data_IF_696095964039
#
_entry.id   IF_696095964039
#
_cell.length_a   1.000
_cell.length_b   1.000
_cell.length_c   1.000
_cell.angle_alpha   90.00
_cell.angle_beta   90.00
_cell.angle_gamma   90.00
#
_symmetry.space_group_name_H-M   'P 1'
#
loop_
_entity.id
_entity.type
_entity.pdbx_description
1 polymer ?
#
# COMPACT_ATOMS: atom_id res chain seq x y z
N UNK A 1 19.10 -24.32 -22.44
CA UNK A 1 17.87 -23.67 -21.04
C UNK A 1 18.26 -22.27 -22.01
N UNK A 2 16.55 -21.93 -22.65
CA UNK A 2 16.41 -21.28 -23.64
C UNK A 2 15.29 -20.06 -22.47
N UNK A 3 16.17 -19.09 -22.31
CA UNK A 3 15.65 -17.64 -21.22
C UNK A 3 14.84 -17.09 -22.52
N UNK A 4 13.39 -16.72 -22.12
CA UNK A 4 12.64 -15.70 -22.69
C UNK A 4 13.39 -14.45 -22.77
N UNK A 5 13.80 -14.00 -23.62
CA UNK A 5 14.37 -12.55 -23.54
C UNK A 5 13.40 -11.87 -22.88
N UNK A 6 13.51 -11.09 -21.82
CA UNK A 6 12.64 -9.75 -20.83
C UNK A 6 12.72 -8.82 -21.64
N UNK A 7 11.96 -7.78 -21.36
CA UNK A 7 11.79 -6.49 -22.29
C UNK A 7 13.52 -5.81 -22.29
N UNK A 8 14.03 -6.16 -21.73
CA UNK A 8 15.24 -5.21 -21.13
C UNK A 8 16.56 -6.29 -21.99
N UNK A 9 17.70 -5.18 -22.39
CA UNK A 9 18.69 -5.91 -22.67
C UNK A 9 19.93 -4.80 -21.71
N UNK A 10 20.52 -5.75 -21.74
CA UNK A 10 22.10 -5.49 -20.83
C UNK A 10 22.88 -5.35 -22.62
N UNK A 11 23.38 -3.79 -22.54
CA UNK A 11 24.16 -3.55 -23.61
C UNK A 11 25.55 -2.75 -22.32
N UNK A 12 26.76 -3.62 -22.42
CA UNK A 12 27.83 -3.37 -21.26
C UNK A 12 27.30 -2.93 -19.92
N UNK A 13 27.34 -2.04 -19.38
CA UNK A 13 27.09 -1.24 -18.01
C UNK A 13 25.72 -0.76 -17.85
N UNK A 14 25.05 -0.84 -19.21
CA UNK A 14 24.24 -0.09 -19.03
C UNK A 14 22.95 -1.48 -19.30
N UNK A 15 21.42 -1.50 -18.49
CA UNK A 15 20.29 -1.82 -18.63
C UNK A 15 19.24 -1.31 -19.78
N UNK A 16 18.90 -1.36 -20.56
CA UNK A 16 18.41 -0.62 -22.04
C UNK A 16 16.79 -1.23 -22.26
N UNK A 17 15.93 -0.99 -22.99
CA UNK A 17 14.49 -1.12 -23.96
C UNK A 17 14.54 -1.68 -25.08
N UNK A 18 13.82 -2.40 -25.19
CA UNK A 18 14.34 -3.06 -26.70
C UNK A 18 14.19 -1.83 -27.78
N UNK A 19 14.08 -0.44 -27.23
CA UNK A 19 13.89 0.53 -28.29
C UNK A 19 15.30 1.38 -28.35
N UNK A 20 15.82 1.22 -27.18
CA UNK A 20 17.52 1.72 -27.09
C UNK A 20 17.61 2.73 -25.88
N UNK A 21 16.41 2.76 -25.00
CA UNK A 21 16.55 3.52 -24.21
C UNK A 21 17.02 3.74 -22.96
N UNK A 22 17.90 3.91 -21.71
CA UNK A 22 18.81 3.43 -21.07
C UNK A 22 17.88 3.43 -19.66
N UNK A 23 17.38 2.50 -18.97
CA UNK A 23 16.50 2.58 -17.93
C UNK A 23 17.22 2.51 -16.81
N UNK A 24 18.41 2.09 -16.49
CA UNK A 24 19.68 1.79 -15.23
C UNK A 24 20.98 1.62 -15.77
N UNK A 25 22.04 2.14 -15.11
CA UNK A 25 23.30 2.19 -15.41
C UNK A 25 23.38 1.34 -13.73
N UNK A 26 24.22 0.26 -13.89
CA UNK A 26 25.00 -0.62 -12.96
C UNK A 26 26.12 -0.11 -12.60
N UNK A 27 26.40 -0.58 -11.51
CA UNK A 27 27.62 0.26 -10.42
C UNK A 27 28.34 -1.14 -9.71
N UNK A 28 29.60 -1.28 -9.49
CA UNK A 28 29.92 -2.08 -8.47
C UNK A 28 29.58 -2.01 -7.48
N UNK A 29 29.53 -2.87 -6.49
CA UNK A 29 29.52 -2.98 -4.94
C UNK A 29 30.42 -2.30 -4.09
N UNK A 30 31.76 -2.54 -4.95
CA UNK A 30 32.76 -2.17 -3.97
C UNK A 30 33.20 -0.05 -4.51
N UNK A 31 32.58 0.23 -5.08
CA UNK A 31 32.63 1.74 -5.79
C UNK A 31 34.12 2.09 -6.74
N UNK A 32 34.49 0.80 -7.05
CA UNK A 32 35.75 0.71 -7.92
C UNK A 32 35.30 0.49 -9.12
N UNK A 33 35.76 0.70 -10.05
CA UNK A 33 35.76 0.33 -12.25
C UNK A 33 36.35 -1.17 -11.79
N UNK A 34 34.92 -2.06 -11.57
CA UNK A 34 35.24 -3.16 -12.02
C UNK A 34 34.37 -3.93 -13.07
N UNK A 35 34.49 -3.54 -14.02
CA UNK A 35 33.69 -3.44 -15.42
C UNK A 35 33.19 -4.66 -15.60
N UNK A 36 34.11 -6.13 -15.26
CA UNK A 36 33.01 -7.49 -15.18
C UNK A 36 31.58 -7.43 -14.62
N UNK A 37 32.06 -7.11 -12.94
CA UNK A 37 30.58 -7.27 -12.11
C UNK A 37 30.09 -6.41 -12.55
N UNK A 38 30.24 -4.90 -13.11
CA UNK A 38 28.83 -4.40 -13.70
C UNK A 38 28.40 -4.65 -14.66
N UNK A 39 29.04 -5.40 -15.83
CA UNK A 39 28.28 -6.07 -16.88
C UNK A 39 27.60 -6.99 -16.55
N UNK A 40 27.90 -8.10 -15.42
CA UNK A 40 27.24 -9.21 -14.75
C UNK A 40 26.11 -8.68 -13.91
N UNK A 41 26.41 -7.31 -13.52
CA UNK A 41 24.62 -6.96 -12.48
C UNK A 41 23.98 -6.53 -13.58
N UNK A 42 24.29 -5.88 -14.82
CA UNK A 42 23.86 -5.26 -15.75
C UNK A 42 22.60 -6.89 -16.21
N UNK A 43 23.45 -7.78 -16.37
CA UNK A 43 22.63 -9.01 -17.50
C UNK A 43 21.88 -10.42 -16.33
N UNK A 44 21.99 -9.73 -14.94
CA UNK A 44 21.06 -10.41 -13.80
C UNK A 44 19.65 -9.18 -13.77
N UNK A 45 19.97 -7.87 -13.48
CA UNK A 45 18.85 -7.48 -13.80
C UNK A 45 18.15 -7.27 -15.07
N UNK A 46 18.53 -7.40 -16.13
CA UNK A 46 17.82 -7.56 -17.66
C UNK A 46 17.29 -9.04 -17.53
N UNK A 47 17.73 -9.81 -17.05
CA UNK A 47 17.02 -11.35 -16.75
C UNK A 47 16.07 -11.42 -16.00
N UNK A 48 16.10 -10.25 -14.30
CA UNK A 48 14.51 -10.65 -13.95
C UNK A 48 13.68 -9.87 -14.16
N UNK A 49 12.86 -9.76 -15.48
CA UNK A 49 11.29 -9.09 -15.85
C UNK A 49 10.53 -9.48 -14.48
N UNK A 50 10.53 -10.60 -14.12
CA UNK A 50 9.25 -11.11 -13.24
C UNK A 50 9.36 -10.30 -11.88
N UNK A 51 10.54 -10.20 -11.33
CA UNK A 51 10.79 -9.01 -10.35
C UNK A 51 10.48 -7.89 -10.43
N UNK A 52 10.25 -7.21 -11.09
CA UNK A 52 9.71 -5.68 -11.89
C UNK A 52 7.96 -5.95 -11.91
N UNK A 53 7.59 -7.17 -12.19
CA UNK A 53 6.16 -7.67 -12.06
C UNK A 53 5.65 -7.39 -10.84
N UNK A 54 6.47 -8.45 -10.05
CA UNK A 54 6.01 -8.48 -8.68
C UNK A 54 6.38 -6.94 -7.67
N UNK A 55 7.21 -6.41 -8.37
CA UNK A 55 7.32 -4.91 -7.59
C UNK A 55 6.13 -4.30 -7.30
N UNK A 56 6.14 -4.33 -9.25
CA UNK A 56 4.44 -3.51 -9.66
C UNK A 56 3.29 -3.66 -8.67
N UNK A 57 3.18 -5.42 -8.92
CA UNK A 57 1.78 -5.69 -8.22
C UNK A 57 1.90 -5.46 -6.47
N UNK A 58 2.72 -5.56 -5.38
CA UNK A 58 3.10 -5.05 -4.38
C UNK A 58 2.71 -3.34 -4.26
N UNK A 59 3.52 -3.25 -5.36
CA UNK A 59 2.99 -1.66 -5.15
C UNK A 59 1.27 -1.28 -5.08
N UNK A 60 0.81 -1.62 -6.18
CA UNK A 60 -0.32 -1.70 -5.91
C UNK A 60 -1.23 -2.15 -4.82
N UNK A 61 -0.90 -3.58 -4.36
CA UNK A 61 -1.59 -3.83 -3.20
C UNK A 61 -1.39 -2.97 -2.27
N UNK A 62 -0.30 -2.44 -2.07
CA UNK A 62 -0.02 -1.09 -0.64
C UNK A 62 -0.81 -0.31 -1.49
N UNK A 63 -1.33 0.71 -2.30
CA UNK A 63 -2.10 1.49 -2.76
C UNK A 63 -3.27 1.14 -2.17
N UNK A 64 -3.89 0.35 -2.91
CA UNK A 64 -5.12 -0.57 -2.60
C UNK A 64 -5.87 -0.65 -0.75
N UNK A 65 -4.60 -1.03 -0.07
CA UNK A 65 -4.76 -1.05 1.29
C UNK A 65 -4.28 0.51 1.76
N UNK A 66 -3.86 1.24 1.50
CA UNK A 66 -3.80 2.47 1.96
C UNK A 66 -5.23 2.95 1.45
N UNK A 67 -5.95 3.18 0.43
CA UNK A 67 -7.30 3.60 0.60
C UNK A 67 -8.39 3.08 1.36
N UNK A 68 -7.77 1.40 1.45
CA UNK A 68 -9.26 0.80 2.76
C UNK A 68 -8.96 1.32 3.84
N UNK A 69 -7.61 1.88 4.48
CA UNK A 69 -7.57 2.31 5.80
C UNK A 69 -8.11 4.11 5.88
N UNK A 70 -8.05 4.93 4.69
CA UNK A 70 -8.35 5.97 4.68
C UNK A 70 -10.03 5.75 4.94
N UNK A 71 -10.70 4.73 4.13
CA UNK A 71 -12.11 4.89 4.06
C UNK A 71 -12.27 4.07 5.31
N UNK A 72 -11.47 3.24 5.72
CA UNK A 72 -12.00 2.79 7.64
C UNK A 72 -12.12 3.71 8.55
N UNK A 73 -11.03 4.69 8.00
CA UNK A 73 -10.67 6.07 9.25
C UNK A 73 -11.70 7.35 9.17
N UNK A 74 -12.61 7.21 7.43
CA UNK A 74 -13.44 8.43 7.28
C UNK A 74 -14.93 7.42 7.75
N UNK A 75 -14.96 6.21 7.81
CA UNK A 75 -16.47 5.40 8.44
C UNK A 75 -16.21 5.73 10.25
N UNK A 76 -14.95 5.17 11.19
CA UNK A 76 -14.40 5.57 12.05
C UNK A 76 -14.97 6.87 12.58
N UNK A 77 -14.59 8.15 12.16
CA UNK A 77 -14.59 9.29 12.38
C UNK A 77 -16.21 9.35 11.95
N UNK A 78 -16.98 9.21 10.91
CA UNK A 78 -18.20 9.15 11.14
C UNK A 78 -19.14 8.45 12.39
N UNK A 79 -18.95 7.58 12.45
CA UNK A 79 -19.54 6.91 13.52
C UNK A 79 -19.24 7.27 14.97
N UNK A 80 -17.96 8.05 15.51
CA UNK A 80 -17.52 9.11 16.34
C UNK A 80 -18.68 10.30 16.36
N UNK A 81 -18.72 11.08 15.56
CA UNK A 81 -19.83 12.19 15.24
C UNK A 81 -21.24 11.85 15.31
N UNK A 82 -21.55 10.85 14.93
CA UNK A 82 -22.95 10.23 14.95
C UNK A 82 -23.12 9.69 16.87
N UNK A 83 -22.49 9.50 17.50
CA UNK A 83 -22.32 9.12 18.79
C UNK A 83 -22.37 10.59 19.36
N UNK A 84 -21.70 11.42 19.47
CA UNK A 84 -21.86 12.57 19.96
C UNK A 84 -22.98 13.20 19.63
N UNK A 85 -23.52 13.27 18.68
CA UNK A 85 -24.60 14.01 18.16
C UNK A 85 -26.08 13.14 18.41
N UNK A 86 -26.14 12.43 18.96
CA UNK A 86 -27.02 11.21 19.31
C UNK A 86 -27.15 11.01 21.44
N UNK A 87 -25.98 11.18 21.41
CA UNK A 87 -25.75 11.23 22.76
C UNK A 87 -24.71 12.45 23.04
N UNK A 88 -25.11 13.56 23.52
CA UNK A 88 -24.99 14.98 23.69
C UNK A 88 -24.19 14.45 25.04
N UNK A 89 -23.09 15.43 25.42
CA UNK A 89 -21.91 15.34 26.24
C UNK A 89 -22.99 16.11 28.08
N UNK A 90 -24.51 16.08 28.27
CA UNK A 90 -25.15 16.56 28.79
C UNK A 90 -25.73 15.37 29.79
N UNK A 91 -25.20 14.45 30.13
CA UNK A 91 -25.48 13.74 30.92
C UNK A 91 -24.38 14.19 32.21
N UNK A 92 -24.87 14.83 32.69
CA UNK A 92 -24.52 14.81 34.26
C UNK A 92 -25.01 14.08 34.80
N UNK A 93 -23.72 13.75 35.64
CA UNK A 93 -24.05 12.52 36.64
C UNK A 93 -25.13 12.31 37.54
N UNK A 94 -25.79 11.73 37.39
CA UNK A 94 -26.74 11.25 38.23
C UNK A 94 -28.33 11.36 38.18
N UNK A 95 -28.74 9.97 37.50
CA UNK A 95 -30.17 9.44 36.99
C UNK A 95 -31.15 9.47 36.33
N UNK A 96 -30.63 10.00 35.27
CA UNK A 96 -31.84 9.86 33.47
C UNK A 96 -32.11 8.71 33.44
N UNK A 97 -30.52 7.86 33.28
CA UNK A 97 -30.70 6.74 32.28
C UNK A 97 -31.91 5.26 32.83
N UNK A 98 -32.04 5.60 33.74
CA UNK A 98 -33.08 4.69 34.89
C UNK A 98 -34.65 5.30 34.31
N UNK A 99 -34.86 6.24 34.48
CA UNK A 99 -36.01 6.90 34.13
C UNK A 99 -36.25 6.83 32.33
N UNK A 100 -35.34 6.74 31.62
CA UNK A 100 -35.61 6.97 30.60
C UNK A 100 -35.65 5.26 29.67
N UNK A 101 -35.12 4.61 30.41
CA UNK A 101 -35.06 2.75 30.19
C UNK A 101 -36.64 2.52 30.77
N UNK A 102 -37.38 3.04 31.89
CA UNK A 102 -38.59 2.74 32.12
C UNK A 102 -39.76 3.54 31.58
N UNK A 103 -39.54 4.35 31.08
CA UNK A 103 -40.28 5.09 30.09
C UNK A 103 -40.28 4.21 28.24
N UNK A 104 -39.21 3.61 28.32
CA UNK A 104 -39.61 3.59 27.17
C UNK A 104 -40.01 1.74 26.94
N UNK A 105 -39.47 1.37 28.22
CA UNK A 105 -40.46 0.05 29.05
C UNK A 105 -41.72 -0.06 28.65
N UNK A 106 -42.15 0.80 29.69
CA UNK A 106 -43.48 1.28 29.67
C UNK A 106 -44.51 1.31 28.88
N UNK A 107 -43.57 1.92 27.79
CA UNK A 107 -44.53 2.45 26.67
C UNK A 107 -44.52 1.01 25.24
N UNK A 108 -44.09 0.11 25.36
CA UNK A 108 -43.75 -1.03 24.98
C UNK A 108 -44.68 -2.08 25.65
N UNK A 109 -45.15 -1.59 26.19
CA UNK A 109 -46.19 -3.36 26.85
C UNK A 109 -47.65 -2.50 26.15
N UNK A 110 -48.64 -3.87 25.27
CA UNK A 110 -49.69 -3.16 24.62
C UNK A 110 -50.85 -2.92 26.40
#
# INVERSE_FOLDING_TARGET
MTHTPGPWKAEGEFVREAGGRAISYCQSASGKREIEEVRANARLEAAAPDMEIEIAKLRQDNADLLKTLEMAREFLGRNETAMHRDFPDDLSYGQPELEAITRIIAKAKP
#
